data_IF_391528365865
#
_entry.id   IF_391528365865
#
_cell.length_a   1.000
_cell.length_b   1.000
_cell.length_c   1.000
_cell.angle_alpha   90.00
_cell.angle_beta   90.00
_cell.angle_gamma   90.00
#
_symmetry.space_group_name_H-M   'P 1'
#
loop_
_entity.id
_entity.type
_entity.pdbx_description
1 polymer ?
#
# COMPACT_ATOMS: atom_id res chain seq x y z
N UNK A 1 -18.84 -14.11 6.10
CA UNK A 1 -19.77 -13.17 5.12
C UNK A 1 -21.11 -14.48 5.25
N UNK A 2 -22.07 -13.70 5.14
CA UNK A 2 -23.92 -13.51 4.58
C UNK A 2 -23.57 -14.50 3.39
N UNK A 3 -24.70 -15.81 3.49
CA UNK A 3 -24.65 -15.99 2.05
C UNK A 3 -24.69 -14.91 0.67
N UNK A 4 -25.19 -14.21 1.14
CA UNK A 4 -25.72 -13.05 0.22
C UNK A 4 -24.42 -12.18 -0.25
N UNK A 5 -23.62 -12.50 0.20
CA UNK A 5 -22.21 -11.49 0.12
C UNK A 5 -21.31 -12.06 -1.08
N UNK A 6 -21.45 -13.77 -0.87
CA UNK A 6 -20.71 -14.73 -1.92
C UNK A 6 -21.08 -14.63 -3.05
N UNK A 7 -22.59 -14.58 -3.45
CA UNK A 7 -23.29 -14.40 -4.77
C UNK A 7 -23.41 -12.87 -5.43
N UNK A 8 -22.91 -11.88 -4.50
CA UNK A 8 -22.57 -11.05 -4.82
C UNK A 8 -20.76 -10.72 -5.66
N UNK A 9 -20.26 -11.32 -4.82
CA UNK A 9 -18.84 -11.63 -4.96
C UNK A 9 -18.54 -12.37 -6.37
N UNK A 10 -19.12 -13.44 -6.51
CA UNK A 10 -19.22 -14.16 -8.03
C UNK A 10 -20.26 -13.48 -9.17
N UNK A 11 -20.90 -12.87 -8.95
CA UNK A 11 -21.84 -11.77 -9.87
C UNK A 11 -20.66 -10.67 -10.17
N UNK A 12 -20.10 -10.36 -9.25
CA UNK A 12 -18.76 -9.01 -10.24
C UNK A 12 -17.95 -9.69 -10.74
N UNK A 13 -17.92 -11.25 -10.21
CA UNK A 13 -16.70 -11.40 -10.80
C UNK A 13 -16.88 -12.01 -12.54
N UNK A 14 -18.03 -12.38 -12.54
CA UNK A 14 -19.11 -12.69 -14.48
C UNK A 14 -19.04 -11.67 -14.88
N UNK A 15 -19.44 -10.55 -13.71
CA UNK A 15 -19.68 -9.01 -14.38
C UNK A 15 -18.35 -8.41 -15.20
N UNK A 16 -17.44 -8.73 -14.90
CA UNK A 16 -16.07 -8.16 -15.31
C UNK A 16 -15.46 -8.78 -15.86
N UNK A 17 -15.67 -10.30 -15.89
CA UNK A 17 -15.29 -11.00 -17.12
C UNK A 17 -15.91 -10.82 -18.19
N UNK A 18 -16.76 -10.37 -18.22
CA UNK A 18 -18.22 -10.41 -19.14
C UNK A 18 -17.81 -8.97 -20.37
N UNK A 19 -17.45 -7.88 -19.48
CA UNK A 19 -17.07 -6.41 -19.68
C UNK A 19 -15.46 -6.82 -20.00
N UNK A 20 -14.30 -7.51 -19.81
CA UNK A 20 -13.12 -7.64 -20.38
C UNK A 20 -13.59 -8.34 -21.70
N UNK A 21 -14.68 -9.48 -21.87
CA UNK A 21 -14.92 -10.57 -23.02
C UNK A 21 -15.32 -8.78 -24.42
N UNK A 22 -16.00 -8.21 -23.84
CA UNK A 22 -16.75 -7.09 -24.64
C UNK A 22 -15.62 -5.76 -25.04
N UNK A 23 -14.76 -5.97 -24.19
CA UNK A 23 -13.66 -4.90 -24.60
C UNK A 23 -12.81 -5.87 -25.78
N UNK A 24 -12.47 -6.85 -25.28
CA UNK A 24 -11.67 -7.80 -26.62
C UNK A 24 -12.89 -8.06 -28.01
N UNK A 25 -13.79 -7.96 -28.04
CA UNK A 25 -14.86 -8.13 -28.79
C UNK A 25 -14.71 -7.08 -30.21
N UNK A 26 -14.64 -5.70 -29.23
CA UNK A 26 -14.16 -4.53 -29.96
C UNK A 26 -13.11 -4.13 -30.65
N UNK A 27 -11.83 -5.32 -29.84
CA UNK A 27 -10.48 -4.75 -30.45
C UNK A 27 -10.10 -6.46 -31.55
N UNK A 28 -11.23 -6.32 -32.27
CA UNK A 28 -10.81 -7.90 -32.96
C UNK A 28 -10.69 -9.48 -32.46
N UNK A 29 -10.94 -9.37 -31.50
CA UNK A 29 -10.20 -10.75 -30.87
C UNK A 29 -11.30 -11.53 -30.70
N UNK A 30 -11.92 -11.68 -31.62
CA UNK A 30 -13.34 -12.36 -31.78
C UNK A 30 -13.32 -13.88 -30.94
N UNK A 31 -12.55 -14.86 -31.23
CA UNK A 31 -12.34 -15.92 -30.67
C UNK A 31 -11.82 -16.34 -29.49
N UNK A 32 -11.31 -15.31 -28.86
CA UNK A 32 -11.09 -15.23 -27.51
C UNK A 32 -12.14 -14.29 -26.82
N UNK A 33 -12.87 -13.38 -27.05
CA UNK A 33 -13.94 -13.12 -26.93
C UNK A 33 -15.11 -13.64 -26.28
N UNK A 34 -15.26 -14.91 -27.60
CA UNK A 34 -16.48 -15.91 -27.01
C UNK A 34 -16.11 -17.01 -26.01
N UNK A 35 -15.15 -17.18 -26.52
CA UNK A 35 -14.48 -18.98 -24.97
C UNK A 35 -14.31 -17.96 -23.85
N UNK A 36 -13.60 -16.73 -23.76
CA UNK A 36 -14.04 -16.10 -22.01
C UNK A 36 -15.65 -15.83 -21.75
N UNK A 37 -16.47 -15.23 -23.15
CA UNK A 37 -17.54 -15.12 -22.39
C UNK A 37 -18.66 -16.30 -22.31
N UNK A 38 -18.13 -17.83 -22.73
CA UNK A 38 -18.80 -19.29 -22.56
C UNK A 38 -18.40 -19.38 -20.94
N UNK A 39 -17.29 -19.50 -21.00
CA UNK A 39 -16.55 -19.54 -19.61
C UNK A 39 -16.85 -18.72 -18.36
N UNK A 40 -17.20 -17.11 -18.32
CA UNK A 40 -17.90 -16.28 -17.70
C UNK A 40 -19.31 -16.93 -17.12
N UNK A 41 -20.09 -17.33 -18.44
CA UNK A 41 -21.29 -18.05 -18.25
C UNK A 41 -21.59 -18.83 -17.55
N UNK A 42 -20.43 -20.15 -17.89
CA UNK A 42 -20.66 -21.14 -17.21
C UNK A 42 -20.53 -21.37 -15.68
N UNK A 43 -19.41 -20.30 -15.54
CA UNK A 43 -18.93 -20.27 -13.91
C UNK A 43 -19.77 -19.58 -12.92
N UNK A 44 -20.79 -18.86 -13.55
CA UNK A 44 -21.92 -18.04 -12.83
C UNK A 44 -22.72 -19.01 -12.97
N UNK A 45 -23.49 -19.71 -13.52
CA UNK A 45 -24.46 -20.80 -13.97
C UNK A 45 -23.65 -21.67 -12.93
N UNK A 46 -23.06 -22.47 -12.44
CA UNK A 46 -22.43 -23.22 -11.89
C UNK A 46 -22.28 -23.11 -10.28
N UNK A 47 -21.77 -21.88 -10.42
CA UNK A 47 -21.73 -21.51 -8.73
C UNK A 47 -23.37 -21.19 -8.06
N UNK A 48 -24.82 -20.93 -8.89
CA UNK A 48 -25.39 -20.94 -8.31
C UNK A 48 -25.91 -22.26 -7.66
N UNK A 49 -25.63 -23.55 -8.74
CA UNK A 49 -26.33 -24.61 -8.40
C UNK A 49 -25.12 -25.50 -7.50
N UNK A 50 -23.93 -25.10 -7.51
CA UNK A 50 -22.78 -25.74 -6.00
C UNK A 50 -22.43 -24.69 -5.74
N UNK A 51 -23.25 -24.89 -4.12
CA UNK A 51 -22.33 -24.16 -3.15
C UNK A 51 -20.89 -24.02 -2.18
N UNK A 52 -20.09 -25.27 -2.87
CA UNK A 52 -19.01 -26.10 -2.43
C UNK A 52 -18.22 -25.22 -3.40
N UNK A 53 -18.65 -24.99 -4.81
CA UNK A 53 -17.63 -24.38 -6.07
C UNK A 53 -17.73 -22.85 -5.60
N UNK A 54 -18.70 -22.22 -5.58
CA UNK A 54 -19.08 -21.23 -5.69
C UNK A 54 -17.76 -20.16 -3.79
N UNK A 55 -17.59 -21.36 -2.94
CA UNK A 55 -16.99 -21.22 -1.64
C UNK A 55 -15.38 -21.18 -2.31
N UNK A 56 -15.03 -22.12 -2.59
CA UNK A 56 -14.03 -22.23 -3.38
C UNK A 56 -13.30 -21.16 -3.93
N UNK A 57 -13.96 -20.61 -5.17
CA UNK A 57 -13.77 -19.26 -6.18
C UNK A 57 -13.86 -18.28 -5.27
N UNK A 58 -14.77 -17.87 -4.01
CA UNK A 58 -14.75 -16.83 -3.36
C UNK A 58 -13.24 -16.75 -2.53
N UNK A 59 -13.07 -18.01 -1.69
CA UNK A 59 -11.62 -17.93 -1.35
C UNK A 59 -10.71 -17.93 -1.97
N UNK A 60 -10.29 -18.20 -2.71
CA UNK A 60 -9.11 -17.57 -4.20
C UNK A 60 -8.81 -16.92 -4.32
N UNK A 61 -10.06 -15.71 -4.55
CA UNK A 61 -10.58 -14.40 -4.55
C UNK A 61 -10.05 -13.36 -3.68
N UNK A 62 -10.66 -13.78 -2.42
CA UNK A 62 -10.28 -13.07 -1.31
C UNK A 62 -9.05 -13.08 -0.98
N UNK A 63 -8.16 -14.49 -1.01
CA UNK A 63 -6.58 -15.10 -1.19
C UNK A 63 -6.00 -13.87 -1.99
N UNK A 64 -6.36 -13.80 -3.27
CA UNK A 64 -5.64 -12.43 -4.28
C UNK A 64 -5.90 -11.46 -4.47
N UNK A 65 -7.13 -10.86 -3.67
CA UNK A 65 -7.08 -9.38 -3.13
C UNK A 65 -6.48 -8.68 -1.82
N UNK A 66 -6.05 -10.09 -0.92
CA UNK A 66 -5.55 -9.82 0.15
C UNK A 66 -3.76 -9.65 -0.62
N UNK A 67 -3.19 -10.53 -0.83
CA UNK A 67 -2.02 -10.16 -2.01
C UNK A 67 -1.80 -9.05 -2.58
N UNK A 68 -2.68 -8.93 -3.16
CA UNK A 68 -2.72 -7.65 -3.77
C UNK A 68 -2.93 -5.96 -2.95
N UNK A 69 -3.34 -6.06 -1.87
CA UNK A 69 -3.58 -4.98 -0.66
C UNK A 69 -2.35 -5.31 0.05
N UNK A 70 -1.75 -6.26 0.16
CA UNK A 70 -0.22 -6.16 0.71
C UNK A 70 0.99 -5.33 -0.28
N UNK A 71 0.93 -6.05 -1.66
CA UNK A 71 1.48 -5.10 -2.90
C UNK A 71 1.49 -3.71 -2.60
N UNK A 72 0.42 -3.73 -2.59
CA UNK A 72 -0.38 -1.90 -2.54
C UNK A 72 -0.15 -1.18 -1.34
N UNK A 73 0.12 -1.77 -0.05
CA UNK A 73 0.60 -1.16 0.83
C UNK A 73 2.22 -0.85 0.93
N UNK A 74 2.29 -1.82 0.68
CA UNK A 74 4.72 -1.40 -0.28
C UNK A 74 4.62 -0.43 -0.67
N UNK A 75 3.61 -0.80 -2.43
CA UNK A 75 4.44 0.44 -3.00
C UNK A 75 3.67 1.29 -2.51
N UNK A 76 2.53 1.73 -1.86
CA UNK A 76 2.36 3.59 -1.39
C UNK A 76 3.07 3.98 -0.39
N UNK A 77 3.88 2.79 0.42
CA UNK A 77 4.38 3.70 1.26
C UNK A 77 5.87 3.87 0.79
N UNK A 78 6.49 2.89 0.06
CA UNK A 78 7.58 3.15 -0.70
C UNK A 78 7.62 4.58 -1.71
N UNK A 79 6.48 5.03 -2.40
CA UNK A 79 5.59 6.09 -3.22
C UNK A 79 5.78 7.65 -2.31
N UNK A 80 5.35 7.02 -1.41
CA UNK A 80 5.20 8.51 -0.27
C UNK A 80 6.68 8.82 0.35
N UNK A 81 7.36 7.57 0.25
CA UNK A 81 9.23 7.89 0.63
C UNK A 81 9.98 8.08 0.03
N UNK A 82 9.83 7.97 -1.39
CA UNK A 82 10.25 8.52 -2.22
C UNK A 82 9.97 10.15 -2.70
N UNK A 83 8.69 10.37 -2.70
CA UNK A 83 8.46 11.47 -3.25
C UNK A 83 7.98 12.70 -2.48
N UNK A 84 7.97 12.22 -1.40
CA UNK A 84 7.70 12.95 -0.17
C UNK A 84 8.70 13.08 0.78
N UNK A 85 9.17 12.18 1.37
CA UNK A 85 10.03 12.03 2.81
C UNK A 85 11.25 12.14 1.60
N UNK A 86 11.90 11.56 1.65
CA UNK A 86 13.25 11.44 0.72
C UNK A 86 13.52 13.11 0.19
N UNK A 87 12.80 14.06 -0.75
CA UNK A 87 12.94 15.36 -1.09
C UNK A 87 12.61 16.25 0.16
N UNK A 88 12.05 15.92 1.27
CA UNK A 88 12.06 16.81 2.26
C UNK A 88 13.01 16.20 3.24
N UNK A 89 13.78 15.43 3.22
CA UNK A 89 14.79 15.21 4.05
C UNK A 89 16.11 15.52 3.26
N UNK A 90 16.16 15.54 2.00
CA UNK A 90 17.47 15.83 0.87
C UNK A 90 17.57 17.82 1.45
N UNK A 91 16.20 18.22 1.23
CA UNK A 91 15.96 19.63 1.29
C UNK A 91 16.76 20.02 2.63
N UNK A 92 15.79 19.15 3.48
CA UNK A 92 16.26 19.61 5.24
C UNK A 92 17.91 19.74 5.39
N UNK A 93 18.79 19.01 4.32
CA UNK A 93 20.09 18.21 4.56
C UNK A 93 20.62 19.51 3.91
N UNK A 94 19.85 20.22 2.96
CA UNK A 94 20.79 21.33 2.07
C UNK A 94 20.49 22.49 3.07
N UNK A 95 19.26 22.91 3.90
CA UNK A 95 18.98 24.63 4.63
C UNK A 95 19.68 23.87 5.53
N UNK A 96 19.08 23.26 6.51
CA UNK A 96 19.45 22.96 7.81
C UNK A 96 20.99 22.44 8.17
N UNK A 97 21.83 23.74 8.53
CA UNK A 97 23.14 23.54 9.04
C UNK A 97 23.41 22.56 10.10
N UNK A 98 23.75 21.37 9.87
CA UNK A 98 24.22 20.50 11.06
C UNK A 98 23.83 20.64 12.60
N UNK A 99 22.28 20.80 12.55
CA UNK A 99 22.09 20.21 14.04
C UNK A 99 22.56 19.79 15.31
N UNK A 100 23.39 18.68 14.54
CA UNK A 100 24.08 17.81 15.66
C UNK A 100 25.79 18.45 15.67
N UNK A 101 26.07 19.44 15.22
CA UNK A 101 27.24 19.67 14.99
C UNK A 101 28.34 19.04 15.04
N UNK A 102 28.09 18.50 13.86
CA UNK A 102 28.95 16.66 13.77
C UNK A 102 30.15 16.77 13.13
N UNK A 103 29.98 17.77 11.58
CA UNK A 103 30.77 18.14 10.86
C UNK A 103 31.97 18.91 11.54
N UNK A 104 32.85 18.17 11.36
CA UNK A 104 34.41 19.71 11.90
C UNK A 104 35.07 19.37 13.31
N UNK A 105 34.74 18.27 14.18
CA UNK A 105 34.79 18.31 15.48
C UNK A 105 35.84 17.73 15.71
N UNK A 106 37.14 17.28 15.91
CA UNK A 106 38.02 16.72 16.82
C UNK A 106 38.20 17.22 17.96
N UNK A 107 37.03 16.49 18.68
CA UNK A 107 36.45 16.81 20.06
C UNK A 107 36.15 15.60 20.65
N UNK A 108 37.05 15.41 21.42
CA UNK A 108 36.79 14.18 23.23
C UNK A 108 35.48 14.10 23.64
N UNK A 109 34.75 15.14 23.47
CA UNK A 109 33.49 15.23 24.42
C UNK A 109 32.43 16.43 23.81
N UNK A 110 31.23 15.63 24.06
CA UNK A 110 30.15 16.56 24.03
C UNK A 110 29.79 18.05 24.90
N UNK A 111 30.19 17.84 26.05
CA UNK A 111 30.42 18.78 26.77
C UNK A 111 30.91 20.63 26.56
N UNK A 112 30.44 20.87 26.86
CA UNK A 112 30.38 23.00 26.41
C UNK A 112 31.15 23.31 27.65
N UNK A 113 32.13 24.52 27.39
CA UNK A 113 32.64 24.88 28.79
C UNK A 113 31.69 26.19 28.96
N UNK A 114 31.16 26.45 29.81
CA UNK A 114 30.56 27.62 30.27
C UNK A 114 31.33 28.53 31.30
N UNK A 115 32.05 29.14 30.48
CA UNK A 115 32.97 30.31 31.48
C UNK A 115 31.92 31.40 31.50
N UNK A 116 30.73 31.24 32.39
CA UNK A 116 30.11 32.27 33.14
C UNK A 116 30.34 32.51 34.51
N UNK A 117 30.61 33.33 34.97
CA UNK A 117 30.16 34.04 36.29
C UNK A 117 29.07 33.36 37.17
N UNK A 118 29.64 32.87 37.86
CA UNK A 118 28.14 32.09 38.45
C UNK A 118 26.79 33.15 39.51
N UNK A 119 26.05 33.85 39.27
CA UNK A 119 25.43 34.79 39.66
C UNK A 119 24.02 34.16 40.90
N UNK A 120 23.64 34.53 42.18
CA UNK A 120 22.51 33.73 42.72
C UNK A 120 22.00 33.17 42.19
N UNK A 121 20.86 33.66 40.94
CA UNK A 121 19.81 33.00 39.84
C UNK A 121 20.52 31.16 40.05
N UNK A 122 21.75 31.48 39.58
CA UNK A 122 22.11 30.03 38.85
C UNK A 122 22.10 28.33 40.17
N UNK A 123 22.02 29.28 41.58
CA UNK A 123 22.03 28.64 42.59
C UNK A 123 20.86 28.23 43.30
N UNK A 124 19.73 29.26 42.30
CA UNK A 124 18.20 28.75 42.81
C UNK A 124 17.45 27.69 42.49
N UNK A 125 17.96 26.76 41.52
CA UNK A 125 17.66 25.82 40.67
C UNK A 125 18.85 24.50 40.72
N UNK A 126 19.20 23.97 41.46
CA UNK A 126 20.51 22.95 41.09
C UNK A 126 20.15 21.51 40.79
N UNK A 127 19.28 21.72 39.93
CA UNK A 127 18.61 19.90 39.92
C UNK A 127 17.77 20.38 38.48
#
# INVERSE_FOLDING_TARGET
MQKQDRYKTILVIVTGFLVIAWILFVKEYIQAAEVLAKVAVGIGLFSVFIPIAAKGIEWVWLKFAHVLGWINSKILLGLIFFLFLLPIALLSRLFTKDPLKLKGRDMKSMFTDRNHLYTKEDLENIW
#
